data_IF_976250354561
#
_entry.id   IF_976250354561
#
_cell.length_a   1.000
_cell.length_b   1.000
_cell.length_c   1.000
_cell.angle_alpha   90.00
_cell.angle_beta   90.00
_cell.angle_gamma   90.00
#
_symmetry.space_group_name_H-M   'P 1'
#
loop_
_entity.id
_entity.type
_entity.pdbx_description
1 polymer ?
#
# COMPACT_ATOMS: atom_id res chain seq x y z
N UNK A 1 -10.66 -2.64 10.89
CA UNK A 1 -9.43 -2.25 9.62
C UNK A 1 -9.78 -3.80 9.09
N UNK A 2 -9.64 -4.04 7.46
CA UNK A 2 -9.36 -5.21 7.25
C UNK A 2 -7.80 -6.32 7.29
N UNK A 3 -6.99 -5.61 7.40
CA UNK A 3 -5.45 -5.77 8.36
C UNK A 3 -5.58 -5.94 9.84
N UNK A 4 -6.83 -5.58 10.52
CA UNK A 4 -6.60 -6.35 12.00
C UNK A 4 -7.30 -7.48 11.83
N UNK A 5 -8.31 -7.32 10.98
CA UNK A 5 -9.44 -8.99 10.96
C UNK A 5 -8.56 -10.14 10.12
N UNK A 6 -7.62 -9.73 9.16
CA UNK A 6 -6.62 -10.84 9.11
C UNK A 6 -5.99 -11.66 9.65
N UNK A 7 -4.63 -10.69 10.64
CA UNK A 7 -3.88 -10.80 11.53
C UNK A 7 -4.82 -11.49 12.34
N UNK A 8 -5.49 -11.43 13.55
CA UNK A 8 -6.58 -11.73 14.11
C UNK A 8 -6.79 -13.11 13.80
N UNK A 9 -7.14 -13.67 12.20
CA UNK A 9 -7.76 -14.63 11.90
C UNK A 9 -6.15 -15.70 11.45
N UNK A 10 -5.45 -15.08 11.15
CA UNK A 10 -3.65 -16.26 11.37
C UNK A 10 -3.70 -16.18 12.51
N UNK A 11 -3.58 -15.21 13.38
CA UNK A 11 -2.99 -15.53 15.01
C UNK A 11 -3.37 -16.57 15.39
N UNK A 12 -4.95 -16.68 15.60
CA UNK A 12 -5.58 -17.96 16.42
C UNK A 12 -6.03 -18.86 15.39
N UNK A 13 -5.51 -19.22 14.27
CA UNK A 13 -5.46 -20.09 13.02
C UNK A 13 -4.42 -21.40 13.43
N UNK A 14 -4.74 -22.48 12.51
CA UNK A 14 -3.69 -23.44 12.58
C UNK A 14 -2.15 -22.25 11.87
N UNK A 15 -0.93 -23.06 12.53
CA UNK A 15 0.00 -22.22 12.19
C UNK A 15 0.46 -22.50 10.63
N UNK A 16 0.19 -21.26 9.87
CA UNK A 16 0.57 -21.51 8.41
C UNK A 16 1.80 -21.81 7.86
N UNK A 17 2.79 -21.73 8.65
CA UNK A 17 4.24 -22.22 8.55
C UNK A 17 4.92 -21.14 6.85
N UNK A 18 3.76 -19.83 6.88
CA UNK A 18 4.21 -19.04 5.08
C UNK A 18 3.84 -17.87 5.88
N UNK A 19 3.46 -17.01 4.43
CA UNK A 19 2.91 -15.44 4.37
C UNK A 19 1.88 -15.67 4.22
N UNK A 20 1.13 -14.82 4.29
CA UNK A 20 -0.65 -13.81 3.80
C UNK A 20 -0.08 -12.54 3.25
N UNK A 21 -0.25 -12.76 1.89
CA UNK A 21 0.16 -11.40 0.94
C UNK A 21 -2.11 -11.11 1.33
N UNK A 22 -1.99 -9.44 1.89
CA UNK A 22 -2.69 -8.42 1.73
C UNK A 22 -2.94 -7.32 1.54
N UNK A 23 -3.80 -6.89 0.31
CA UNK A 23 -3.68 -5.49 -0.27
C UNK A 23 -5.04 -5.26 -0.37
N UNK A 24 -5.13 -3.25 -0.62
CA UNK A 24 -6.29 -2.95 -1.32
C UNK A 24 -6.34 -3.38 -2.20
N UNK A 25 -7.71 -2.94 -3.27
CA UNK A 25 -8.18 -3.24 -4.16
C UNK A 25 -7.07 -2.05 -5.33
N UNK A 26 -6.70 -0.82 -4.83
CA UNK A 26 -6.05 -0.13 -6.01
C UNK A 26 -4.63 -0.33 -5.52
N UNK A 27 -3.94 -0.06 -7.02
CA UNK A 27 -2.30 -0.08 -7.19
C UNK A 27 -1.91 1.10 -7.51
N UNK A 28 -0.91 1.13 -7.08
CA UNK A 28 -0.50 3.10 -7.76
C UNK A 28 0.95 3.01 -7.45
N UNK A 29 1.70 4.12 -8.24
CA UNK A 29 2.75 4.30 -8.78
C UNK A 29 3.31 5.16 -7.45
N UNK A 30 4.56 4.86 -6.73
CA UNK A 30 5.17 5.22 -5.58
C UNK A 30 5.20 7.08 -5.77
N UNK A 31 4.92 7.95 -6.81
CA UNK A 31 4.85 8.98 -6.94
C UNK A 31 3.47 9.80 -7.08
N UNK A 32 2.55 8.56 -7.36
CA UNK A 32 0.82 8.80 -7.21
C UNK A 32 0.85 9.04 -5.98
N UNK A 33 1.00 8.24 -4.95
CA UNK A 33 0.71 8.03 -3.44
C UNK A 33 1.43 9.32 -2.68
N UNK A 34 2.76 9.86 -3.17
CA UNK A 34 3.28 10.87 -2.91
C UNK A 34 2.05 12.48 -3.32
N UNK A 35 1.40 12.18 -4.41
CA UNK A 35 0.31 13.36 -4.68
C UNK A 35 -0.41 13.21 -3.91
N UNK A 36 -1.21 12.02 -4.17
CA UNK A 36 -2.68 11.52 -2.80
C UNK A 36 -2.61 12.36 -1.32
N UNK A 37 -1.16 12.13 -0.94
CA UNK A 37 -1.07 11.94 0.33
C UNK A 37 -0.85 13.56 0.36
N UNK A 38 -0.23 14.03 -0.34
CA UNK A 38 0.12 16.33 -0.54
C UNK A 38 -1.07 16.48 -0.56
N UNK A 39 -2.18 16.06 -1.38
CA UNK A 39 -3.42 17.21 -2.02
C UNK A 39 -4.51 16.84 -0.82
N UNK A 40 -4.13 16.06 -0.35
CA UNK A 40 -5.31 14.94 0.88
C UNK A 40 -5.03 16.41 2.41
N UNK A 41 -3.36 16.79 2.38
CA UNK A 41 -3.06 17.66 3.80
C UNK A 41 -3.07 18.89 3.24
N UNK A 42 -3.77 19.42 1.98
CA UNK A 42 -3.32 20.80 0.95
C UNK A 42 -2.16 21.36 0.34
N UNK A 43 -1.05 20.60 0.82
CA UNK A 43 0.00 20.80 0.53
C UNK A 43 0.34 21.23 -0.91
N UNK A 44 0.73 22.17 -1.16
CA UNK A 44 1.27 22.66 -2.37
C UNK A 44 2.65 21.98 -3.35
N UNK A 45 3.47 20.93 -2.41
CA UNK A 45 4.91 20.91 -2.73
C UNK A 45 4.56 19.81 -4.58
N UNK A 46 5.29 19.97 -5.31
CA UNK A 46 5.33 18.91 -6.16
C UNK A 46 6.06 18.10 -6.14
N UNK A 47 5.70 16.96 -6.72
CA UNK A 47 6.73 15.63 -6.67
C UNK A 47 7.17 15.22 -8.22
N UNK A 48 8.17 14.59 -7.92
CA UNK A 48 9.12 14.31 -9.06
C UNK A 48 9.55 12.78 -9.10
N UNK A 49 9.65 11.97 -9.72
CA UNK A 49 10.22 11.23 -10.01
C UNK A 49 11.74 11.55 -10.76
N UNK A 50 12.61 10.21 -9.95
CA UNK A 50 13.96 11.07 -9.71
C UNK A 50 15.16 9.15 -9.98
N UNK A 51 14.77 8.57 -10.82
CA UNK A 51 15.43 7.04 -11.24
C UNK A 51 17.10 7.25 -10.91
N UNK A 52 17.38 8.20 -10.29
CA UNK A 52 18.74 8.19 -9.60
C UNK A 52 18.79 8.27 -8.51
N UNK A 53 17.23 8.12 -7.59
CA UNK A 53 17.80 8.45 -6.43
C UNK A 53 17.78 7.24 -5.40
N UNK A 54 18.96 6.45 -5.83
CA UNK A 54 19.93 5.71 -4.86
C UNK A 54 19.14 4.60 -4.81
N UNK A 55 18.94 4.07 -3.39
CA UNK A 55 17.95 2.45 -2.78
C UNK A 55 16.73 3.02 -3.32
N UNK A 56 15.84 4.35 -3.31
CA UNK A 56 14.78 3.97 -4.18
C UNK A 56 14.74 4.43 -5.15
N UNK A 57 15.52 4.32 -6.01
CA UNK A 57 15.27 3.89 -7.44
C UNK A 57 15.63 2.96 -7.87
N UNK A 58 16.82 1.76 -7.05
CA UNK A 58 16.94 0.20 -7.19
C UNK A 58 16.15 -0.58 -7.04
N UNK A 59 14.68 -0.53 -6.72
CA UNK A 59 13.25 -0.96 -6.66
C UNK A 59 12.70 -0.76 -7.99
N UNK A 60 12.35 -1.98 -8.94
CA UNK A 60 11.58 -1.48 -10.48
C UNK A 60 10.67 -2.27 -10.03
N UNK A 61 9.55 -2.38 -10.92
CA UNK A 61 8.32 -2.94 -11.14
C UNK A 61 7.43 -3.43 -10.22
N UNK A 62 7.37 -4.30 -9.73
CA UNK A 62 6.10 -5.07 -9.09
C UNK A 62 6.65 -5.61 -7.57
N UNK A 63 7.68 -5.31 -7.45
CA UNK A 63 8.11 -5.59 -5.93
C UNK A 63 7.45 -5.22 -4.74
N UNK A 64 6.44 -4.23 -5.00
CA UNK A 64 5.84 -4.03 -3.71
C UNK A 64 4.35 -3.62 -4.04
N UNK A 65 4.23 -5.18 -4.82
CA UNK A 65 2.79 -5.19 -5.61
C UNK A 65 2.31 -6.35 -4.68
N UNK A 66 1.21 -6.84 -4.45
CA UNK A 66 0.63 -8.19 -3.66
C UNK A 66 1.24 -9.27 -5.22
N UNK A 67 1.55 -10.46 -4.66
CA UNK A 67 1.33 -11.28 -5.84
C UNK A 67 0.31 -12.35 -5.57
N UNK A 68 0.45 -13.49 -6.70
CA UNK A 68 -1.05 -13.83 -7.44
C UNK A 68 -1.57 -14.58 -6.03
N UNK A 69 -2.90 -14.43 -5.46
CA UNK A 69 -3.48 -14.92 -4.32
C UNK A 69 -3.51 -14.14 -3.45
N UNK A 70 -2.92 -13.12 -3.28
CA UNK A 70 -3.05 -12.02 -2.12
C UNK A 70 -4.34 -11.85 -1.85
N UNK A 71 -4.58 -11.80 -0.24
CA UNK A 71 -6.52 -11.31 -0.09
C UNK A 71 -6.72 -9.79 -0.47
N UNK A 72 -7.53 -9.59 -1.36
CA UNK A 72 -7.77 -8.08 -1.48
C UNK A 72 -8.79 -7.67 -0.12
N UNK A 73 -8.48 -6.49 0.28
CA UNK A 73 -9.24 -5.90 1.28
C UNK A 73 -10.13 -4.84 0.14
N UNK A 74 -11.24 -4.49 0.37
CA UNK A 74 -12.13 -3.68 -0.16
C UNK A 74 -11.91 -2.33 0.06
N UNK A 75 -10.73 -1.72 1.11
CA UNK A 75 -10.73 -0.11 1.60
C UNK A 75 -9.86 -0.12 0.77
N UNK A 76 -10.53 1.70 0.10
CA UNK A 76 -9.15 2.77 -0.85
C UNK A 76 -8.58 2.84 0.07
N UNK A 77 -7.77 2.96 -0.70
CA UNK A 77 -6.38 4.60 0.47
C UNK A 77 -7.02 5.89 0.29
N UNK A 78 -7.91 6.34 -0.90
CA UNK A 78 -8.60 7.69 -0.78
C UNK A 78 -9.71 7.77 -0.14
N UNK A 79 -10.27 6.56 0.17
CA UNK A 79 -11.23 6.41 1.48
C UNK A 79 -10.90 6.53 2.62
N UNK A 80 -9.94 6.05 3.21
CA UNK A 80 -9.20 6.14 4.26
C UNK A 80 -8.46 7.44 4.57
N UNK A 81 -7.99 8.12 4.08
CA UNK A 81 -7.57 9.34 3.71
C UNK A 81 -8.57 10.41 3.90
N UNK A 82 -9.53 10.28 3.39
CA UNK A 82 -10.64 11.47 3.26
C UNK A 82 -11.36 11.36 4.61
N UNK A 83 -10.71 10.10 5.58
CA UNK A 83 -11.62 10.14 7.07
C UNK A 83 -10.50 10.30 7.81
N UNK A 84 -9.04 10.29 7.49
CA UNK A 84 -7.83 10.26 8.34
C UNK A 84 -6.76 11.52 8.05
N UNK A 85 -6.93 12.42 7.62
CA UNK A 85 -6.06 13.40 6.91
C UNK A 85 -6.42 14.32 7.83
#
# INVERSE_FOLDING_TARGET
>A
MDLAATVAGVAVGTPLQGTVDLAGPDAYASAELGIITLRAKGDSRSVTTDDTAGMFAAVNGDVLTPKVGARIAPARHADWLARHA
#
